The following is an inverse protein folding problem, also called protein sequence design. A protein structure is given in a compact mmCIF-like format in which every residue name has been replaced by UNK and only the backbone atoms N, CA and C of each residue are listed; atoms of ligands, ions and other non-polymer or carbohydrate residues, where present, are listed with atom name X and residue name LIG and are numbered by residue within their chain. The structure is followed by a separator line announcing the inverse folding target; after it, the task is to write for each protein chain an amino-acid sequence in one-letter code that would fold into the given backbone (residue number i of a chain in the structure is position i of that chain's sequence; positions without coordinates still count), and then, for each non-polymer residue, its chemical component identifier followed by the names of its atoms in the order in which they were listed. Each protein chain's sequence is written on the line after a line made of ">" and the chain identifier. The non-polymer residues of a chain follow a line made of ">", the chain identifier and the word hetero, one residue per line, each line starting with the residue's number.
data_IF_237593913328
#
_entry.id   IF_237593913328
#
_cell.length_a   1.000
_cell.length_b   1.000
_cell.length_c   1.000
_cell.angle_alpha   90.00
_cell.angle_beta   90.00
_cell.angle_gamma   90.00
#
_symmetry.space_group_name_H-M   'P 1'
#
loop_
_entity.id
_entity.type
_entity.pdbx_description
1 polymer ?
#
# COMPACT_ATOMS: atom_id res chain seq x y z
N UNK A 1 -40.39 -8.86 -84.27
CA UNK A 1 -40.44 -9.43 -82.79
C UNK A 1 -39.14 -10.27 -82.55
N UNK A 2 -37.99 -9.07 -81.77
CA UNK A 2 -37.15 -9.69 -80.97
C UNK A 2 -37.07 -10.38 -79.97
N UNK A 3 -36.56 -11.04 -79.44
CA UNK A 3 -36.49 -11.95 -77.96
C UNK A 3 -35.69 -11.35 -77.31
N UNK A 4 -36.06 -10.29 -75.83
CA UNK A 4 -35.01 -9.59 -75.17
C UNK A 4 -34.20 -11.03 -74.74
N UNK A 5 -32.77 -10.46 -74.60
CA UNK A 5 -32.16 -11.37 -73.57
C UNK A 5 -32.04 -11.17 -72.80
N UNK A 6 -32.42 -11.67 -71.36
CA UNK A 6 -31.57 -11.38 -70.18
C UNK A 6 -30.41 -11.46 -69.77
N UNK A 7 -29.81 -10.94 -69.29
CA UNK A 7 -28.16 -10.81 -68.71
C UNK A 7 -28.44 -11.63 -67.24
N UNK A 8 -27.62 -12.51 -67.07
CA UNK A 8 -27.48 -12.67 -65.42
C UNK A 8 -26.10 -11.97 -64.56
N UNK A 9 -26.34 -11.68 -63.75
CA UNK A 9 -25.30 -10.76 -63.02
C UNK A 9 -24.71 -11.34 -62.32
N UNK A 10 -23.38 -12.29 -62.19
CA UNK A 10 -22.72 -13.13 -60.99
C UNK A 10 -22.27 -12.46 -59.68
N UNK A 11 -23.30 -12.89 -58.98
CA UNK A 11 -22.71 -11.81 -57.29
C UNK A 11 -21.40 -12.74 -56.70
N UNK A 12 -20.87 -12.18 -57.05
CA UNK A 12 -19.40 -12.26 -55.82
C UNK A 12 -20.03 -11.86 -54.51
N UNK A 13 -19.63 -12.81 -53.87
CA UNK A 13 -19.54 -13.45 -52.63
C UNK A 13 -18.58 -12.26 -51.75
N UNK A 14 -18.41 -11.26 -51.48
CA UNK A 14 -17.07 -11.02 -50.37
C UNK A 14 -17.22 -11.41 -49.02
N UNK A 15 -16.54 -11.72 -49.01
CA UNK A 15 -16.13 -13.09 -47.84
C UNK A 15 -15.32 -12.04 -46.68
N UNK A 16 -16.22 -11.40 -45.71
CA UNK A 16 -15.23 -10.94 -44.31
C UNK A 16 -14.84 -11.70 -43.64
N UNK A 17 -13.66 -11.61 -43.74
CA UNK A 17 -12.46 -12.19 -42.98
C UNK A 17 -12.94 -11.14 -41.68
N UNK A 18 -13.61 -11.69 -40.64
CA UNK A 18 -13.39 -10.89 -39.10
C UNK A 18 -12.19 -11.28 -38.86
N UNK A 19 -11.54 -10.04 -38.48
CA UNK A 19 -10.07 -10.47 -37.35
C UNK A 19 -10.81 -9.96 -35.91
N UNK A 20 -10.66 -11.15 -35.64
CA UNK A 20 -11.18 -10.88 -33.89
C UNK A 20 -9.92 -10.53 -33.19
N UNK A 21 -10.11 -9.31 -32.70
CA UNK A 21 -9.50 -8.80 -31.81
C UNK A 21 -9.00 -10.30 -30.78
N UNK A 22 -7.93 -10.61 -30.58
CA UNK A 22 -6.89 -11.88 -29.67
C UNK A 22 -6.88 -10.91 -28.21
N UNK A 23 -7.10 -11.36 -27.26
CA UNK A 23 -6.46 -10.95 -25.79
C UNK A 23 -5.55 -10.13 -25.75
N UNK A 24 -5.40 -8.74 -25.41
CA UNK A 24 -4.53 -8.32 -25.07
C UNK A 24 -4.04 -8.66 -24.07
N UNK A 25 -2.85 -9.51 -24.24
CA UNK A 25 -1.92 -9.34 -22.78
C UNK A 25 -1.71 -8.18 -22.72
N UNK A 26 -1.93 -8.16 -21.41
CA UNK A 26 -1.46 -7.15 -20.41
C UNK A 26 -0.21 -7.49 -19.80
N UNK A 27 0.65 -6.98 -20.86
CA UNK A 27 1.74 -7.18 -19.87
C UNK A 27 2.47 -6.56 -18.93
N UNK A 28 2.32 -7.55 -17.97
CA UNK A 28 2.24 -6.41 -16.10
C UNK A 28 3.60 -6.74 -16.37
N UNK A 29 4.17 -5.25 -16.63
CA UNK A 29 5.48 -4.54 -17.01
C UNK A 29 5.91 -4.91 -15.26
N UNK A 30 6.82 -5.53 -15.22
CA UNK A 30 7.79 -5.82 -14.11
C UNK A 30 8.33 -4.77 -12.65
N UNK A 31 7.65 -3.95 -12.63
CA UNK A 31 7.12 -2.76 -11.44
C UNK A 31 6.89 -3.16 -9.71
N UNK A 32 6.26 -4.27 -9.65
CA UNK A 32 5.88 -4.69 -8.15
C UNK A 32 6.81 -5.53 -7.52
N UNK A 33 8.12 -5.97 -8.19
CA UNK A 33 8.83 -6.57 -7.24
C UNK A 33 9.81 -5.53 -6.49
N UNK A 34 10.30 -4.63 -7.33
CA UNK A 34 10.97 -3.45 -6.74
C UNK A 34 9.95 -2.32 -5.96
N UNK A 35 9.17 -2.21 -5.51
CA UNK A 35 7.88 -1.42 -5.20
C UNK A 35 7.73 -2.06 -3.63
N UNK A 36 7.80 -3.47 -3.10
CA UNK A 36 7.84 -4.13 -1.71
C UNK A 36 9.49 -4.95 -1.59
N UNK A 37 9.41 -5.24 0.06
CA UNK A 37 10.47 -5.96 0.27
C UNK A 37 9.78 -6.76 1.41
N UNK A 38 10.39 -8.59 1.77
CA UNK A 38 10.31 -9.66 2.65
C UNK A 38 11.28 -9.24 3.96
N UNK A 39 10.74 -8.82 4.45
CA UNK A 39 11.58 -9.01 5.95
C UNK A 39 11.11 -9.39 6.99
N UNK A 40 11.15 -10.38 7.86
CA UNK A 40 11.01 -11.40 9.41
C UNK A 40 9.95 -11.92 8.92
N UNK A 41 9.68 -12.35 7.39
CA UNK A 41 7.98 -12.81 7.34
C UNK A 41 6.96 -11.99 7.10
N UNK A 42 7.46 -10.97 6.64
CA UNK A 42 6.46 -9.78 6.51
C UNK A 42 7.15 -9.00 5.76
N UNK A 43 5.91 -8.84 4.17
CA UNK A 43 6.14 -7.55 3.26
C UNK A 43 5.61 -6.73 3.35
N UNK A 44 6.48 -5.33 3.26
CA UNK A 44 6.46 -4.31 3.23
C UNK A 44 6.58 -3.74 2.17
N UNK A 45 5.67 -2.59 1.79
CA UNK A 45 5.94 -1.38 0.41
C UNK A 45 7.17 -0.72 1.04
N UNK A 46 8.13 -0.61 -0.13
CA UNK A 46 9.18 -0.03 -0.08
C UNK A 46 9.12 1.68 0.35
N UNK A 47 7.95 2.38 0.22
CA UNK A 47 7.84 3.57 0.42
C UNK A 47 6.39 4.00 1.44
N UNK A 48 6.82 5.20 2.26
CA UNK A 48 5.89 6.08 3.03
C UNK A 48 4.55 6.32 1.86
N UNK A 49 3.57 6.94 2.63
CA UNK A 49 2.49 7.85 2.17
C UNK A 49 3.47 9.16 1.20
N UNK A 50 4.41 9.58 2.15
CA UNK A 50 5.16 10.78 1.51
C UNK A 50 4.81 12.10 2.17
N UNK A 51 3.83 12.06 2.65
CA UNK A 51 3.70 12.88 3.99
C UNK A 51 3.23 12.81 5.34
N UNK A 52 3.07 13.50 6.43
CA UNK A 52 2.68 13.31 8.06
C UNK A 52 1.19 13.70 7.43
N UNK A 53 0.52 12.33 8.09
CA UNK A 53 -0.62 12.29 7.85
C UNK A 53 -1.92 11.77 9.58
N UNK A 54 -2.85 12.15 9.61
CA UNK A 54 -3.77 11.70 10.74
C UNK A 54 -3.78 10.36 10.71
N UNK A 55 -3.74 9.56 11.87
CA UNK A 55 -3.83 8.10 11.95
C UNK A 55 -5.10 7.42 11.27
N UNK A 56 -6.64 7.88 10.86
CA UNK A 56 -7.73 7.46 10.19
C UNK A 56 -6.69 7.36 8.87
N UNK A 57 -6.35 8.79 8.35
CA UNK A 57 -5.78 8.68 6.78
C UNK A 57 -4.86 7.98 6.97
N UNK A 58 -4.17 7.11 7.92
CA UNK A 58 -3.00 5.92 7.54
C UNK A 58 -3.50 4.74 7.16
N UNK A 59 -4.42 4.60 8.45
CA UNK A 59 -5.58 3.44 7.73
C UNK A 59 -5.59 2.99 6.81
N UNK A 60 -6.57 4.22 6.20
CA UNK A 60 -7.45 3.86 5.03
C UNK A 60 -6.34 3.78 4.26
N UNK A 61 -5.44 4.80 3.83
CA UNK A 61 -4.03 4.88 2.87
C UNK A 61 -3.44 3.16 2.73
N UNK A 62 -3.35 2.15 3.80
CA UNK A 62 -3.04 1.25 3.76
C UNK A 62 -3.90 -0.09 3.28
N UNK A 63 -5.37 0.43 4.12
CA UNK A 63 -6.49 -0.62 3.43
C UNK A 63 -6.62 -0.44 1.54
N UNK A 64 -6.92 0.48 1.44
CA UNK A 64 -6.57 1.03 -0.01
C UNK A 64 -5.78 0.79 -1.30
N UNK A 65 -4.54 0.41 -0.48
CA UNK A 65 -3.34 -0.27 -1.30
C UNK A 65 -3.72 -1.03 -2.26
N UNK A 66 -3.04 -1.06 -3.35
CA UNK A 66 -3.05 -1.81 -3.96
C UNK A 66 -1.69 -2.22 -4.69
N UNK A 67 -0.93 -2.81 -3.92
CA UNK A 67 0.50 -2.83 -5.01
C UNK A 67 1.52 -4.60 -4.69
N UNK A 68 1.93 -4.93 -5.61
CA UNK A 68 2.07 -6.21 -6.42
C UNK A 68 1.31 -7.44 -6.45
N UNK A 69 0.24 -7.13 -6.90
CA UNK A 69 -0.86 -7.79 -7.03
C UNK A 69 -1.54 -8.31 -5.57
N UNK A 70 -1.36 -7.35 -4.71
CA UNK A 70 -1.89 -7.75 -2.91
C UNK A 70 -2.86 -6.23 -2.38
N UNK A 71 -3.62 -6.25 -2.09
CA UNK A 71 -4.94 -5.58 -1.52
C UNK A 71 -5.33 -5.65 0.14
N UNK A 72 -4.84 -6.36 0.92
CA UNK A 72 -4.48 -7.08 2.33
C UNK A 72 -3.90 -5.97 3.23
N UNK A 73 -3.06 -4.74 2.47
CA UNK A 73 -2.31 -3.97 3.00
C UNK A 73 -2.17 -3.42 4.42
N UNK A 74 -1.99 -3.18 5.48
CA UNK A 74 -2.36 -2.59 6.59
C UNK A 74 -1.45 -1.78 7.15
N UNK A 75 -1.22 -1.20 8.21
CA UNK A 75 -0.44 -0.18 9.30
C UNK A 75 0.12 -1.53 9.84
N UNK A 76 1.43 -1.46 10.54
CA UNK A 76 2.36 -2.37 11.31
C UNK A 76 1.71 -2.43 12.49
N UNK A 77 2.40 -3.16 13.15
CA UNK A 77 2.04 -3.23 14.80
C UNK A 77 3.27 -2.50 15.58
N UNK A 78 3.17 -2.33 16.70
CA UNK A 78 4.62 -1.19 17.50
C UNK A 78 5.55 -2.78 16.98
N UNK A 79 5.81 -3.80 17.30
CA UNK A 79 6.68 -4.78 17.04
C UNK A 79 7.10 -4.78 15.86
N UNK A 80 6.34 -4.74 15.21
CA UNK A 80 6.71 -4.90 13.67
C UNK A 80 7.59 -3.80 12.93
N UNK A 81 7.16 -2.57 13.62
CA UNK A 81 7.77 -1.02 13.34
C UNK A 81 8.98 -1.25 14.04
N UNK A 82 9.13 -1.82 15.39
CA UNK A 82 10.33 -2.09 16.38
C UNK A 82 11.61 -3.02 15.59
N UNK A 83 10.92 -3.87 14.88
CA UNK A 83 12.53 -5.14 14.37
C UNK A 83 12.79 -3.92 13.35
N UNK A 84 12.32 -3.60 12.36
CA UNK A 84 12.66 -2.22 11.12
C UNK A 84 13.72 -0.97 12.14
N UNK A 85 14.20 -1.18 13.22
CA UNK A 85 14.90 -0.43 14.22
C UNK A 85 16.52 -0.31 13.88
N UNK A 86 17.30 0.48 13.17
CA UNK A 86 18.64 0.36 13.45
C UNK A 86 19.33 1.17 13.77
N UNK A 87 19.59 1.34 14.91
CA UNK A 87 20.52 2.78 15.17
C UNK A 87 22.06 3.12 14.72
N UNK A 88 21.76 2.36 13.92
CA UNK A 88 23.41 2.57 13.41
C UNK A 88 23.01 3.28 12.06
N UNK A 89 21.67 3.57 11.62
CA UNK A 89 21.11 3.88 10.28
C UNK A 89 21.11 5.73 10.71
N UNK A 90 21.60 6.43 9.96
CA UNK A 90 21.27 7.77 9.76
C UNK A 90 19.95 8.60 10.63
N UNK A 91 18.65 7.46 9.30
CA UNK A 91 17.52 8.01 10.06
C UNK A 91 16.34 6.93 10.57
N UNK A 92 17.36 6.12 11.57
CA UNK A 92 17.37 5.07 12.15
C UNK A 92 16.55 3.87 11.72
N UNK A 93 16.07 3.55 10.59
CA UNK A 93 15.05 2.46 10.19
C UNK A 93 16.78 1.38 8.97
N UNK A 94 16.45 0.29 9.43
CA UNK A 94 17.16 -0.87 8.25
C UNK A 94 17.00 -0.79 7.13
N UNK A 95 18.07 -0.80 6.30
CA UNK A 95 17.91 -0.76 4.97
C UNK A 95 17.12 -2.35 4.22
N UNK A 96 16.28 -2.26 3.27
CA UNK A 96 16.38 -1.13 2.40
C UNK A 96 15.94 0.11 2.76
N UNK A 97 15.07 0.16 3.42
CA UNK A 97 14.46 1.54 4.03
C UNK A 97 15.10 2.91 3.76
N UNK A 98 14.63 4.62 3.63
CA UNK A 98 14.68 5.53 3.92
C UNK A 98 13.57 6.46 4.29
N UNK A 99 13.89 6.86 5.44
CA UNK A 99 12.91 7.67 6.05
C UNK A 99 13.04 9.09 6.17
N UNK A 100 12.84 10.06 4.95
CA UNK A 100 12.05 11.47 5.26
C UNK A 100 11.42 11.83 6.22
N UNK A 101 10.69 11.07 7.00
CA UNK A 101 10.01 11.32 8.13
C UNK A 101 10.36 10.84 9.57
N UNK A 102 10.28 11.67 10.94
CA UNK A 102 10.25 11.32 12.36
C UNK A 102 9.88 9.97 12.67
N UNK A 103 8.12 9.88 11.79
CA UNK A 103 7.66 8.55 12.82
C UNK A 103 6.71 7.88 11.76
N UNK A 104 6.25 7.14 12.18
CA UNK A 104 5.53 6.03 11.33
C UNK A 104 4.21 6.07 12.56
N UNK A 105 3.31 5.51 11.87
CA UNK A 105 2.08 5.28 12.82
C UNK A 105 1.89 3.95 12.69
N UNK A 106 1.61 3.07 14.09
CA UNK A 106 1.03 1.76 14.35
C UNK A 106 -0.42 1.58 13.83
N UNK A 107 -0.97 0.48 13.65
CA UNK A 107 -2.62 0.19 13.91
C UNK A 107 -2.51 0.03 15.04
N UNK A 108 -2.38 0.10 16.13
CA UNK A 108 -2.22 -0.05 17.64
C UNK A 108 -2.85 1.48 18.52
N UNK A 109 -3.83 0.89 19.11
CA UNK A 109 -4.27 2.30 20.20
C UNK A 109 -4.28 1.93 21.50
N UNK A 110 -3.91 3.35 22.48
CA UNK A 110 -3.65 3.09 23.73
C UNK A 110 -5.02 2.14 24.89
N UNK A 111 -5.81 2.09 24.14
CA UNK A 111 -7.28 1.40 24.43
C UNK A 111 -6.89 -0.45 24.09
N UNK A 112 -5.87 -0.86 23.12
CA UNK A 112 -5.49 -1.92 22.55
C UNK A 112 -3.94 -2.28 23.64
N UNK A 113 -3.22 -1.47 23.19
CA UNK A 113 -1.87 -1.91 23.95
C UNK A 113 -1.83 -0.38 25.16
N UNK A 114 -2.26 -0.12 26.69
CA UNK A 114 -2.14 0.55 27.38
C UNK A 114 0.00 1.05 27.64
N UNK A 115 -0.19 1.99 27.76
CA UNK A 115 1.26 3.04 28.05
C UNK A 115 1.52 2.15 29.51
N UNK A 116 2.84 2.02 29.63
CA UNK A 116 3.45 1.21 30.72
C UNK A 116 3.38 1.92 32.34
N UNK A 117 3.30 3.16 31.76
CA UNK A 117 3.99 4.56 33.10
C UNK A 117 2.43 4.20 33.51
N UNK A 118 1.26 4.60 32.87
CA UNK A 118 0.18 5.01 33.63
C UNK A 118 -0.36 6.34 33.80
N UNK A 119 0.16 7.04 32.54
CA UNK A 119 0.09 8.47 32.26
C UNK A 119 -1.63 8.82 32.42
N UNK A 120 -2.30 10.11 33.29
CA UNK A 120 -3.32 10.27 32.75
C UNK A 120 -3.60 11.08 31.73
N UNK A 121 -4.08 10.46 30.51
CA UNK A 121 -4.32 11.01 28.99
C UNK A 121 -6.02 11.65 28.97
N UNK A 122 -5.75 12.85 28.55
CA UNK A 122 -7.15 13.55 28.65
C UNK A 122 -7.89 13.31 27.34
N UNK A 123 -9.16 12.58 27.58
CA UNK A 123 -9.93 11.68 26.94
C UNK A 123 -9.72 10.30 27.01
N UNK A 124 -10.61 9.41 25.52
CA UNK A 124 -10.89 8.09 25.83
C UNK A 124 -9.34 7.61 25.07
N UNK A 125 -8.84 6.38 25.61
CA UNK A 125 -8.07 5.71 25.33
C UNK A 125 -7.57 5.44 23.54
N UNK A 126 -8.96 5.42 23.43
CA UNK A 126 -9.09 5.06 21.75
C UNK A 126 -8.88 5.90 20.79
N UNK A 127 -8.63 7.27 21.39
CA UNK A 127 -8.29 8.39 20.92
C UNK A 127 -6.91 8.61 20.41
N UNK A 128 -6.37 7.99 21.13
CA UNK A 128 -4.16 7.40 20.69
C UNK A 128 -4.15 6.63 20.31
N UNK A 129 -3.03 6.91 18.89
CA UNK A 129 -3.02 5.99 18.46
C UNK A 129 -1.20 5.76 18.92
N UNK A 130 -0.57 4.53 18.83
CA UNK A 130 0.58 4.40 18.96
C UNK A 130 1.88 4.61 17.40
N UNK A 131 2.83 5.13 17.48
CA UNK A 131 3.82 5.41 16.21
C UNK A 131 4.90 5.16 17.01
N UNK A 132 5.92 5.41 16.41
CA UNK A 132 7.34 5.16 15.95
C UNK A 132 8.08 6.19 15.38
N UNK A 133 9.30 6.38 16.57
CA UNK A 133 9.99 7.63 16.34
C UNK A 133 11.34 6.48 15.85
N UNK A 134 11.91 6.58 14.77
CA UNK A 134 12.86 6.00 14.30
C UNK A 134 14.51 6.94 14.60
N UNK A 135 14.55 8.03 14.45
CA UNK A 135 15.73 8.95 15.35
C UNK A 135 15.78 8.49 16.95
N UNK A 136 15.08 8.01 17.55
CA UNK A 136 15.28 7.65 18.76
C UNK A 136 15.45 6.14 19.25
N UNK A 137 14.79 5.46 17.86
CA UNK A 137 14.16 3.99 18.27
C UNK A 137 13.08 4.57 19.90
N UNK A 138 12.31 5.43 19.84
CA UNK A 138 10.93 5.63 20.68
C UNK A 138 10.11 5.34 20.33
N UNK A 139 9.36 4.69 21.24
CA UNK A 139 7.84 4.73 21.07
C UNK A 139 6.98 5.63 21.67
N UNK A 140 5.92 6.48 21.19
CA UNK A 140 4.88 7.67 20.96
C UNK A 140 3.32 7.46 20.77
N UNK A 141 2.67 8.01 21.79
CA UNK A 141 1.32 7.85 21.05
C UNK A 141 0.69 9.57 20.70
N UNK A 142 0.35 9.80 19.77
CA UNK A 142 -0.31 10.87 19.74
C UNK A 142 -1.92 10.88 19.19
N UNK A 143 -2.67 12.11 19.67
CA UNK A 143 -4.18 11.91 19.22
C UNK A 143 -4.54 11.50 17.97
N UNK A 144 -5.48 11.07 17.48
CA UNK A 144 -5.66 10.50 15.78
C UNK A 144 -6.15 12.05 14.93
N UNK A 145 -6.21 12.90 15.68
CA UNK A 145 -6.21 14.31 14.78
C UNK A 145 -5.52 15.13 14.39
N UNK A 146 -3.69 14.64 14.81
CA UNK A 146 -3.16 15.11 14.48
C UNK A 146 -2.23 14.09 13.45
N UNK A 147 -1.35 15.21 12.46
CA UNK A 147 -0.44 14.68 11.93
C UNK A 147 0.90 14.72 12.27
N UNK A 148 1.10 13.39 12.48
CA UNK A 148 2.44 13.37 14.00
C UNK A 148 2.72 11.84 12.60
N UNK A 149 2.90 11.46 12.09
CA UNK A 149 3.72 10.68 11.35
C UNK A 149 3.39 10.17 9.93
N UNK A 150 3.88 9.61 9.11
CA UNK A 150 3.33 8.60 7.94
C UNK A 150 3.20 7.13 8.04
N UNK A 151 2.75 6.66 6.77
CA UNK A 151 2.16 5.60 6.58
C UNK A 151 3.02 4.68 5.98
N UNK A 152 3.67 3.75 6.61
CA UNK A 152 4.22 2.49 5.76
C UNK A 152 3.51 1.45 5.76
N UNK A 153 3.16 0.93 4.79
CA UNK A 153 2.22 -0.48 4.96
C UNK A 153 2.88 -2.01 5.19
N UNK A 154 2.13 -2.45 5.60
CA UNK A 154 3.06 -4.56 5.78
C UNK A 154 1.65 -4.84 5.57
N UNK A 155 2.33 -6.25 5.33
CA UNK A 155 0.89 -7.46 5.34
C UNK A 155 1.54 -8.89 5.52
N UNK A 156 1.20 -9.40 5.60
CA UNK A 156 1.63 -11.17 5.82
C UNK A 156 2.23 -11.73 4.77
N UNK A 157 2.55 -12.55 4.94
CA UNK A 157 3.89 -13.36 3.71
C UNK A 157 3.05 -14.85 3.69
N UNK A 158 2.32 -15.38 3.15
CA UNK A 158 1.83 -16.34 3.10
C UNK A 158 2.47 -17.53 2.84
#
# INVERSE_FOLDING_TARGET
>A
MAPIRTALIPTTALLLLALSPGPAQSSATGGGQDATVIIDQRMWARTTNGDDIRWPDAVEYCADLELAGYDDWRLPTMAELGSLHDPRADDGIRAPFSLDACCLWSGESLAERPAEDGDEIGGAPGMYHWGFMFDGGLEYYAVHIFNDGQALCARNVE
#
